data_IF_803208617608
#
_entry.id   IF_803208617608
#
_cell.length_a   1.000
_cell.length_b   1.000
_cell.length_c   1.000
_cell.angle_alpha   90.00
_cell.angle_beta   90.00
_cell.angle_gamma   90.00
#
_symmetry.space_group_name_H-M   'P 1'
#
loop_
_entity.id
_entity.type
_entity.pdbx_description
1 polymer ?
#
# COMPACT_ATOMS: atom_id res chain seq x y z
N UNK A 1 58.83 8.33 37.75
CA UNK A 1 57.50 8.09 37.90
C UNK A 1 56.20 8.59 36.90
N UNK A 2 56.47 8.16 35.47
CA UNK A 2 55.43 8.78 34.80
C UNK A 2 54.17 7.98 34.25
N UNK A 3 52.99 9.31 34.96
CA UNK A 3 51.94 8.95 35.04
C UNK A 3 50.90 8.76 33.92
N UNK A 4 50.58 7.76 33.09
CA UNK A 4 50.08 7.75 31.54
C UNK A 4 48.61 8.25 31.89
N UNK A 5 48.07 9.51 31.17
CA UNK A 5 46.60 9.74 31.19
C UNK A 5 46.36 9.58 29.71
N UNK A 6 45.03 8.21 31.04
CA UNK A 6 43.99 6.93 29.83
C UNK A 6 43.30 7.85 29.18
N UNK A 7 42.98 8.97 28.34
CA UNK A 7 41.81 9.15 27.57
C UNK A 7 40.17 8.16 27.21
N UNK A 8 39.70 8.67 27.91
CA UNK A 8 38.35 7.34 27.45
C UNK A 8 37.39 7.81 26.31
N UNK A 9 37.49 7.77 25.40
CA UNK A 9 36.79 8.40 24.17
C UNK A 9 35.72 7.52 24.42
N UNK A 10 34.33 8.18 25.03
CA UNK A 10 32.90 7.93 24.54
C UNK A 10 32.50 7.45 23.59
N UNK A 11 32.37 7.21 22.57
CA UNK A 11 31.63 7.16 21.07
C UNK A 11 30.35 7.14 21.57
N UNK A 12 29.43 7.93 21.48
CA UNK A 12 28.09 8.06 21.43
C UNK A 12 27.18 7.69 19.98
N UNK A 13 26.97 6.36 20.19
CA UNK A 13 26.18 6.21 18.90
C UNK A 13 24.55 6.52 19.25
N UNK A 14 24.47 7.58 18.58
CA UNK A 14 23.19 8.28 18.35
C UNK A 14 22.34 7.59 17.36
N UNK A 15 21.74 6.55 17.94
CA UNK A 15 20.70 6.46 17.13
C UNK A 15 19.58 6.76 15.98
N UNK A 16 19.52 6.91 14.84
CA UNK A 16 18.87 7.56 14.37
C UNK A 16 17.45 6.93 14.23
N UNK A 17 16.53 6.83 14.80
CA UNK A 17 15.15 6.43 14.31
C UNK A 17 14.75 6.06 13.36
N UNK A 18 14.83 5.56 12.49
CA UNK A 18 14.21 5.47 11.34
C UNK A 18 12.74 5.48 10.83
N UNK A 19 12.60 6.96 10.38
CA UNK A 19 11.23 7.29 10.15
C UNK A 19 10.55 5.90 9.47
N UNK A 20 9.45 5.72 10.08
CA UNK A 20 8.48 4.92 8.97
C UNK A 20 7.83 5.62 8.38
N UNK A 21 8.34 5.15 6.63
CA UNK A 21 7.07 5.39 5.53
C UNK A 21 5.82 5.43 6.00
N UNK A 22 5.33 6.68 5.78
CA UNK A 22 3.74 6.70 6.03
C UNK A 22 3.15 6.57 4.22
N UNK A 23 1.72 6.18 4.75
CA UNK A 23 0.89 6.07 3.59
C UNK A 23 -0.71 6.24 4.13
N UNK A 24 -0.78 7.52 4.21
CA UNK A 24 -2.29 8.22 4.12
C UNK A 24 -3.27 8.74 2.88
N UNK A 25 -4.53 9.01 3.32
CA UNK A 25 -5.53 9.21 2.84
C UNK A 25 -6.39 10.63 2.78
N UNK A 26 -6.29 11.56 1.62
CA UNK A 26 -6.95 12.97 2.35
C UNK A 26 -8.58 12.65 2.43
N UNK A 27 -8.88 11.42 2.07
CA UNK A 27 -10.32 10.46 1.61
C UNK A 27 -10.93 10.31 2.83
N UNK A 28 -10.27 9.48 3.38
CA UNK A 28 -10.37 8.72 4.57
C UNK A 28 -9.30 7.89 5.47
N UNK A 29 -9.46 8.61 6.65
CA UNK A 29 -8.55 8.11 8.40
C UNK A 29 -8.45 6.32 7.92
N UNK A 30 -7.11 5.58 8.72
CA UNK A 30 -7.19 4.58 9.36
C UNK A 30 -8.22 3.79 9.77
N UNK A 31 -8.95 2.43 9.47
CA UNK A 31 -10.26 2.16 10.41
C UNK A 31 -11.74 2.48 10.19
N UNK A 32 -11.09 3.77 9.24
CA UNK A 32 -12.61 4.61 8.52
C UNK A 32 -13.38 4.43 7.25
N UNK A 33 -14.27 4.28 7.13
CA UNK A 33 -15.27 4.46 5.95
C UNK A 33 -14.56 5.06 4.54
N UNK A 34 -14.51 3.99 3.72
CA UNK A 34 -14.05 4.45 2.72
C UNK A 34 -15.28 5.04 2.14
N UNK A 35 -15.16 6.78 1.41
CA UNK A 35 -16.24 7.12 0.44
C UNK A 35 -16.68 6.20 -0.47
N UNK A 36 -18.40 6.34 -1.06
CA UNK A 36 -18.84 5.65 -1.98
C UNK A 36 -18.77 6.04 -3.14
N UNK A 37 -17.92 6.91 -3.53
CA UNK A 37 -17.32 8.07 -4.79
C UNK A 37 -16.11 6.64 -5.12
N UNK A 38 -15.57 5.89 -4.44
CA UNK A 38 -14.62 5.17 -4.35
C UNK A 38 -14.87 3.70 -4.67
N UNK A 39 -16.06 3.16 -4.35
CA UNK A 39 -16.95 2.11 -4.61
C UNK A 39 -17.43 1.97 -6.08
N UNK A 40 -17.36 0.60 -6.31
CA UNK A 40 -18.92 -0.01 -7.41
C UNK A 40 -20.03 0.87 -6.94
N UNK A 41 -20.52 1.19 -6.09
CA UNK A 41 -21.92 2.09 -5.77
C UNK A 41 -21.74 3.68 -6.40
N UNK A 42 -20.52 4.18 -6.06
CA UNK A 42 -20.36 5.48 -6.84
C UNK A 42 -19.55 5.11 -8.21
N UNK A 43 -18.31 6.56 -8.66
CA UNK A 43 -17.10 6.76 -9.28
C UNK A 43 -16.45 5.65 -10.02
N UNK A 44 -16.18 4.69 -9.04
CA UNK A 44 -15.24 3.50 -8.94
C UNK A 44 -13.76 3.87 -9.25
N UNK A 45 -13.58 5.12 -8.51
CA UNK A 45 -11.98 5.89 -9.45
C UNK A 45 -11.06 5.36 -8.13
N UNK A 46 -10.04 5.55 -7.90
CA UNK A 46 -8.97 5.51 -7.09
C UNK A 46 -8.92 6.94 -6.30
N UNK A 47 -8.77 6.58 -4.93
CA UNK A 47 -8.72 7.74 -3.88
C UNK A 47 -7.39 7.97 -3.99
N UNK A 48 -7.20 9.39 -4.10
CA UNK A 48 -5.94 10.07 -3.55
C UNK A 48 -5.39 9.32 -2.14
N UNK A 49 -3.68 9.47 -2.41
CA UNK A 49 -3.08 8.75 -1.43
C UNK A 49 -1.74 9.58 -0.94
N UNK A 50 -1.29 10.01 -0.57
CA UNK A 50 0.05 10.57 0.03
C UNK A 50 1.00 9.54 0.88
N UNK A 51 2.04 9.98 0.56
CA UNK A 51 3.50 8.85 0.59
C UNK A 51 4.18 10.25 1.31
N UNK A 52 4.50 9.88 2.91
CA UNK A 52 5.63 10.67 3.29
C UNK A 52 6.79 9.72 3.97
N UNK A 53 7.49 10.20 4.89
CA UNK A 53 8.73 9.52 4.97
C UNK A 53 9.54 8.52 4.61
N UNK A 54 9.68 8.73 3.24
CA UNK A 54 10.09 7.85 2.14
C UNK A 54 11.95 7.61 2.34
N UNK A 55 12.14 5.91 3.20
CA UNK A 55 13.86 5.91 3.57
C UNK A 55 14.88 6.18 2.41
N UNK A 56 15.76 6.85 2.87
CA UNK A 56 17.14 6.85 1.68
C UNK A 56 17.58 5.44 1.04
N UNK A 57 17.58 5.40 0.26
CA UNK A 57 18.25 4.16 -1.13
C UNK A 57 16.85 3.66 -1.23
N UNK A 58 15.85 4.14 -1.05
CA UNK A 58 14.62 3.39 -2.17
C UNK A 58 14.50 3.90 -3.34
N UNK A 59 14.59 3.15 -4.48
CA UNK A 59 15.15 3.00 -5.94
C UNK A 59 13.19 3.30 -6.37
N UNK A 60 12.38 2.62 -5.80
CA UNK A 60 11.15 2.70 -6.06
C UNK A 60 9.88 2.40 -5.02
N UNK A 61 8.58 2.82 -5.51
CA UNK A 61 8.05 2.83 -4.39
C UNK A 61 6.70 1.57 -5.37
N UNK A 62 6.26 1.29 -4.13
CA UNK A 62 5.27 -0.34 -4.78
C UNK A 62 4.20 0.29 -4.02
N UNK A 63 2.52 -0.51 -4.69
CA UNK A 63 1.51 -0.11 -4.15
C UNK A 63 0.61 -1.17 -3.96
N UNK A 64 -0.26 -1.89 -2.95
CA UNK A 64 -1.11 -2.99 -3.68
C UNK A 64 -2.21 -2.69 -2.27
N UNK A 65 -3.68 -2.74 -3.20
CA UNK A 65 -4.98 -2.94 -2.35
C UNK A 65 -5.52 -4.16 -2.56
N UNK A 66 -5.71 -5.16 -1.54
CA UNK A 66 -6.52 -6.10 -1.25
C UNK A 66 -7.97 -6.36 -0.79
N UNK A 67 -8.83 -7.46 -0.75
CA UNK A 67 -10.09 -7.52 0.55
C UNK A 67 -9.62 -9.24 0.77
N UNK A 68 -9.18 -9.03 1.85
CA UNK A 68 -8.90 -10.30 2.82
C UNK A 68 -10.16 -11.18 3.23
N UNK A 69 -11.69 -10.38 2.99
CA UNK A 69 -12.54 -10.63 3.68
C UNK A 69 -13.63 -11.13 3.04
N UNK A 70 -13.00 -11.57 1.75
CA UNK A 70 -14.14 -12.23 0.57
C UNK A 70 -14.26 -13.65 0.90
N UNK A 71 -16.17 -13.95 1.33
CA UNK A 71 -16.54 -15.23 1.25
C UNK A 71 -15.65 -16.02 0.46
N UNK A 72 -14.98 -17.11 1.04
CA UNK A 72 -14.15 -18.76 0.52
C UNK A 72 -14.97 -19.69 -0.62
N UNK A 73 -16.33 -19.24 -0.01
CA UNK A 73 -17.49 -20.15 -1.48
C UNK A 73 -17.54 -19.05 -2.25
N UNK A 74 -16.93 -17.84 -2.56
CA UNK A 74 -17.19 -16.94 -3.25
C UNK A 74 -15.64 -17.22 -4.32
N UNK A 75 -14.71 -17.16 -3.43
CA UNK A 75 -13.15 -17.06 -4.25
C UNK A 75 -12.19 -17.77 -2.71
N UNK A 76 -12.08 -19.21 -3.39
CA UNK A 76 -11.39 -19.77 -2.54
C UNK A 76 -9.97 -19.61 -1.84
N UNK A 77 -9.59 -18.65 -2.16
CA UNK A 77 -8.27 -17.68 -1.50
C UNK A 77 -8.63 -16.74 -0.20
N UNK A 78 -10.01 -16.37 -0.29
CA UNK A 78 -10.52 -15.51 0.20
C UNK A 78 -9.75 -14.13 0.58
N UNK A 79 -9.00 -13.57 -1.09
CA UNK A 79 -8.57 -12.51 -1.16
C UNK A 79 -8.91 -11.84 -2.51
N UNK A 80 -9.11 -10.84 -2.23
CA UNK A 80 -9.60 -10.33 -3.49
C UNK A 80 -8.28 -9.41 -4.19
N UNK A 81 -8.04 -8.90 -5.05
CA UNK A 81 -7.10 -8.04 -5.63
C UNK A 81 -7.67 -6.65 -5.94
N UNK A 82 -7.81 -6.38 -5.58
CA UNK A 82 -8.54 -4.45 -6.07
C UNK A 82 -7.80 -3.72 -7.07
N UNK A 83 -6.15 -3.75 -6.27
CA UNK A 83 -5.46 -3.08 -7.37
C UNK A 83 -3.59 -2.85 -7.01
N UNK A 84 -3.09 -3.22 -8.05
CA UNK A 84 -1.26 -2.53 -7.30
C UNK A 84 -1.15 -2.23 -8.72
N UNK A 85 0.10 -1.34 -8.12
CA UNK A 85 0.90 -0.34 -8.95
C UNK A 85 2.44 -0.45 -8.84
N UNK A 86 3.24 -0.44 -9.64
CA UNK A 86 4.81 -0.58 -9.76
C UNK A 86 5.77 0.70 -10.56
N UNK A 87 6.61 0.46 -10.72
CA UNK A 87 7.56 1.31 -10.60
C UNK A 87 7.10 3.09 -10.83
N UNK A 88 6.36 3.17 -9.44
CA UNK A 88 6.59 4.33 -8.55
C UNK A 88 7.68 5.31 -8.42
N UNK A 89 8.32 6.57 -8.94
CA UNK A 89 9.06 7.16 -8.44
C UNK A 89 9.53 7.55 -7.09
N UNK A 90 10.49 7.30 -6.55
CA UNK A 90 10.93 6.81 -5.17
C UNK A 90 10.59 8.35 -4.42
N UNK A 91 11.28 9.42 -5.20
CA UNK A 91 10.62 10.81 -4.63
C UNK A 91 9.04 11.65 -5.13
N UNK A 92 7.95 10.59 -5.39
CA UNK A 92 6.53 10.50 -5.51
C UNK A 92 6.37 11.17 -4.44
N UNK A 93 5.12 11.97 -4.02
CA UNK A 93 4.40 12.20 -2.38
C UNK A 93 3.47 11.66 -2.71
N UNK A 94 2.79 11.00 -3.61
CA UNK A 94 1.61 10.39 -3.69
C UNK A 94 1.32 10.24 -4.84
N UNK A 95 -0.15 9.32 -5.22
CA UNK A 95 -1.08 8.74 -6.39
C UNK A 95 -2.32 10.07 -6.36
N UNK A 96 -2.73 10.35 -6.96
CA UNK A 96 -3.64 11.35 -7.08
C UNK A 96 -5.04 10.66 -7.72
N UNK A 97 -5.78 11.16 -6.83
CA UNK A 97 -7.36 10.63 -7.40
C UNK A 97 -7.55 10.67 -8.91
N UNK A 98 -7.96 9.08 -9.31
CA UNK A 98 -7.51 8.87 -10.53
C UNK A 98 -6.55 8.07 -11.52
N UNK A 99 -5.73 8.42 -10.72
CA UNK A 99 -4.26 8.27 -11.11
C UNK A 99 -3.59 6.75 -10.61
N UNK A 100 -2.06 6.85 -11.37
CA UNK A 100 -1.82 5.30 -10.93
C UNK A 100 -1.02 5.45 -11.94
N UNK A 101 0.54 4.90 -11.88
CA UNK A 101 1.63 4.74 -13.13
C UNK A 101 1.24 3.06 -13.77
N UNK A 102 2.19 2.25 -13.58
CA UNK A 102 1.90 1.10 -14.16
C UNK A 102 0.85 0.25 -13.22
N UNK A 103 0.25 -0.44 -14.01
CA UNK A 103 -0.62 -0.66 -13.06
C UNK A 103 -1.14 -2.62 -13.26
N UNK A 104 -1.42 -3.41 -12.70
CA UNK A 104 -1.62 -4.61 -12.76
C UNK A 104 -3.19 -4.91 -13.06
N UNK A 105 -3.23 -5.95 -13.24
CA UNK A 105 -4.84 -6.62 -13.58
C UNK A 105 -5.34 -7.11 -12.22
N UNK A 106 -6.44 -5.98 -12.00
CA UNK A 106 -7.15 -6.36 -10.74
C UNK A 106 -7.88 -7.99 -10.88
N UNK A 107 -8.82 -8.29 -9.63
CA UNK A 107 -9.49 -9.23 -9.16
C UNK A 107 -10.16 -10.07 -10.64
N UNK A 108 -10.49 -9.01 -11.30
CA UNK A 108 -11.59 -9.55 -12.61
C UNK A 108 -10.90 -9.23 -13.96
N UNK A 109 -9.57 -9.11 -13.60
CA UNK A 109 -8.64 -9.34 -15.08
C UNK A 109 -8.55 -8.13 -15.70
N UNK A 110 -8.83 -6.76 -15.08
CA UNK A 110 -8.81 -5.98 -16.08
C UNK A 110 -7.60 -4.99 -14.99
N UNK A 111 -7.27 -4.03 -15.85
CA UNK A 111 -5.98 -3.00 -15.53
C UNK A 111 -6.78 -2.17 -14.89
N UNK A 112 -5.42 -1.82 -13.86
CA UNK A 112 -6.13 -0.65 -12.71
C UNK A 112 -7.11 -0.99 -11.43
N UNK A 113 -7.70 -0.16 -10.98
CA UNK A 113 -8.35 -0.21 -9.81
C UNK A 113 -9.50 -0.32 -10.23
N UNK A 114 -10.07 -1.39 -9.01
CA UNK A 114 -11.21 -1.42 -9.01
C UNK A 114 -11.88 -1.37 -7.23
N UNK A 115 -13.08 -0.56 -7.45
CA UNK A 115 -13.07 -0.26 -5.74
C UNK A 115 -13.89 -1.26 -5.06
N UNK A 116 -14.37 -0.96 -3.73
CA UNK A 116 -14.77 -1.85 -2.63
C UNK A 116 -16.02 -2.15 -3.44
N UNK A 117 -16.18 -3.64 -3.33
CA UNK A 117 -17.67 -4.04 -3.35
C UNK A 117 -18.52 -5.26 -2.41
N UNK A 118 -17.92 -5.16 -1.14
CA UNK A 118 -18.67 -5.84 -0.72
C UNK A 118 -20.13 -7.29 -0.60
N UNK A 119 -20.08 -8.54 -0.72
CA UNK A 119 -21.42 -9.17 -1.09
C UNK A 119 -22.32 -9.52 0.12
N UNK A 120 -21.55 -9.51 1.07
CA UNK A 120 -22.26 -9.96 2.14
C UNK A 120 -22.30 -8.64 3.37
N UNK A 121 -21.00 -8.54 3.88
CA UNK A 121 -20.86 -7.84 5.13
C UNK A 121 -20.19 -6.56 4.78
N UNK A 122 -19.38 -5.04 5.72
CA UNK A 122 -19.01 -4.89 5.80
C UNK A 122 -16.88 -5.61 5.90
N UNK A 123 -16.49 -5.53 4.67
CA UNK A 123 -15.45 -5.84 4.70
C UNK A 123 -14.28 -4.81 4.48
N UNK A 124 -12.67 -4.99 4.74
CA UNK A 124 -11.59 -4.33 5.16
C UNK A 124 -10.88 -4.64 3.89
N UNK A 125 -10.14 -3.02 3.67
CA UNK A 125 -9.61 -2.62 2.57
C UNK A 125 -8.21 -2.71 2.94
N UNK A 126 -6.77 -3.48 2.72
CA UNK A 126 -5.67 -2.38 2.69
C UNK A 126 -4.62 -2.27 1.58
N UNK A 127 -4.67 -1.19 2.08
CA UNK A 127 -3.67 -0.54 1.24
C UNK A 127 -2.20 -0.37 1.52
N UNK A 128 -1.04 -1.07 1.07
CA UNK A 128 0.51 -1.51 1.32
C UNK A 128 1.17 -0.70 0.55
N UNK A 129 1.84 0.65 1.31
CA UNK A 129 2.91 1.25 0.27
C UNK A 129 4.49 0.51 0.51
N UNK A 130 4.97 -0.04 0.18
CA UNK A 130 6.34 -0.59 -0.24
C UNK A 130 7.41 0.34 -0.03
N UNK A 131 8.58 0.80 0.35
CA UNK A 131 9.47 1.38 -0.34
C UNK A 131 10.78 0.16 -0.41
N UNK A 132 10.99 -0.05 -1.76
CA UNK A 132 12.07 -0.91 -2.40
C UNK A 132 13.60 -0.44 -2.78
N UNK A 133 14.65 -1.49 -2.53
CA UNK A 133 15.48 -1.02 -3.10
C UNK A 133 16.43 -1.54 -4.52
N UNK A 134 15.74 -2.13 -5.41
CA UNK A 134 15.63 -2.70 -6.46
C UNK A 134 14.63 -2.01 -7.75
N UNK A 135 15.12 -1.81 -8.77
CA UNK A 135 14.54 -1.46 -9.49
C UNK A 135 13.51 -2.78 -10.12
N UNK A 136 11.97 -1.88 -10.54
CA UNK A 136 11.14 -2.82 -11.15
C UNK A 136 11.15 -2.44 -12.74
N UNK A 137 11.45 -1.35 -13.16
CA UNK A 137 11.45 -1.11 -14.46
C UNK A 137 11.34 -1.62 -15.33
N UNK A 138 10.63 -1.85 -16.53
CA UNK A 138 10.44 -2.99 -17.34
C UNK A 138 9.77 -4.48 -17.24
N UNK A 139 9.83 -4.46 -15.70
CA UNK A 139 9.23 -5.69 -15.23
C UNK A 139 7.55 -5.92 -15.53
N UNK A 140 7.17 -7.15 -15.93
CA UNK A 140 5.85 -7.30 -15.93
C UNK A 140 4.98 -8.37 -14.69
N UNK A 141 4.17 -8.22 -14.09
CA UNK A 141 3.48 -9.16 -12.96
C UNK A 141 2.25 -9.30 -13.38
N UNK A 142 2.01 -11.14 -13.35
CA UNK A 142 0.72 -11.40 -13.98
C UNK A 142 -0.34 -10.86 -12.78
N UNK A 143 0.33 -11.14 -11.15
CA UNK A 143 -0.57 -10.58 -10.17
C UNK A 143 0.31 -9.95 -9.19
N UNK A 144 -0.61 -9.56 -8.12
CA UNK A 144 -0.29 -8.83 -6.78
C UNK A 144 0.95 -10.31 -5.93
N UNK A 145 0.42 -11.02 -6.17
CA UNK A 145 1.27 -11.93 -5.34
C UNK A 145 2.67 -11.93 -5.65
N UNK A 146 3.10 -11.94 -7.34
CA UNK A 146 4.02 -12.27 -8.22
C UNK A 146 4.60 -10.90 -8.27
N UNK A 147 4.22 -9.75 -7.82
CA UNK A 147 4.88 -8.31 -7.52
C UNK A 147 5.64 -8.79 -6.08
N UNK A 148 4.55 -9.44 -4.86
CA UNK A 148 5.20 -8.87 -3.47
C UNK A 148 6.02 -10.24 -3.34
N UNK A 149 6.18 -10.91 -4.05
CA UNK A 149 7.38 -11.73 -4.11
C UNK A 149 8.76 -11.72 -4.70
N UNK A 150 8.55 -10.58 -5.73
CA UNK A 150 9.70 -10.16 -6.70
C UNK A 150 10.10 -9.29 -5.23
N UNK A 151 9.58 -8.34 -4.44
CA UNK A 151 10.19 -7.12 -3.85
C UNK A 151 10.46 -8.25 -2.41
N UNK A 152 10.55 -9.58 -2.06
CA UNK A 152 10.76 -10.12 -1.06
C UNK A 152 12.29 -9.62 -0.72
N UNK A 153 12.33 -9.54 0.70
CA UNK A 153 14.34 -8.90 0.80
C UNK A 153 14.46 -8.02 0.21
N UNK A 154 13.38 -6.95 -0.30
CA UNK A 154 14.15 -5.91 -0.94
C UNK A 154 13.56 -4.66 -0.03
N UNK A 155 12.83 -4.54 0.56
CA UNK A 155 11.46 -4.03 1.12
C UNK A 155 12.31 -3.13 2.41
N UNK A 156 12.93 -2.26 2.39
CA UNK A 156 13.88 -1.23 3.08
C UNK A 156 12.27 -0.85 4.15
N UNK A 157 11.18 -0.72 3.79
CA UNK A 157 10.05 0.10 4.98
C UNK A 157 8.42 -0.14 4.10
N UNK A 158 7.84 -0.65 5.05
CA UNK A 158 6.18 -0.54 4.46
C UNK A 158 5.47 0.43 5.39
N UNK A 159 3.96 0.58 4.84
CA UNK A 159 3.38 1.14 6.03
C UNK A 159 1.97 0.85 5.30
N UNK A 160 0.82 0.63 5.90
CA UNK A 160 -0.19 -0.22 5.64
C UNK A 160 -1.37 1.08 6.02
N UNK A 161 -2.46 1.34 4.93
CA UNK A 161 -3.36 2.42 5.34
C UNK A 161 -4.95 1.50 5.06
N UNK A 162 -5.70 0.81 6.52
CA UNK A 162 -6.99 -0.02 6.20
C UNK A 162 -8.30 1.00 6.01
N UNK A 163 -8.96 0.86 4.95
CA UNK A 163 -10.12 1.74 4.54
C UNK A 163 -11.61 0.03 4.84
N UNK A 164 -12.19 0.92 5.31
CA UNK A 164 -14.09 0.13 5.46
C UNK A 164 -14.72 0.27 4.24
N UNK A 165 -15.28 -0.58 4.24
CA UNK A 165 -16.34 -0.43 3.32
C UNK A 165 -17.66 -1.41 3.48
N UNK A 166 -18.84 -0.83 3.48
CA UNK A 166 -20.00 -1.99 3.50
C UNK A 166 -20.87 -1.55 2.90
N UNK A 167 -21.43 -2.56 1.71
CA UNK A 167 -22.31 -2.48 0.51
C UNK A 167 -23.84 -1.43 1.20
N UNK A 168 -24.10 -0.47 0.93
CA UNK A 168 -25.70 0.21 0.92
C UNK A 168 -26.63 -0.59 1.06
N UNK A 169 -26.99 -1.37 2.55
CA UNK A 169 -29.04 -1.94 2.12
C UNK A 169 -29.35 -1.55 1.62
N UNK A 170 -29.76 -2.02 0.36
CA UNK A 170 -31.19 -1.40 -0.06
C UNK A 170 -32.10 -1.27 0.73
N UNK A 171 -32.61 0.17 1.07
CA UNK A 171 -33.46 0.24 1.83
C UNK A 171 -35.21 -0.12 1.17
N UNK A 172 -35.37 -1.49 1.44
CA UNK A 172 -37.25 -2.02 0.60
C UNK A 172 -37.39 -2.59 0.02
N UNK A 173 -37.25 -3.75 -0.14
CA UNK A 173 -38.20 -4.29 -1.55
C UNK A 173 -39.47 -5.32 -0.05
#
# INVERSE_FOLDING_TARGET
MKKLLSVMVTILFTSAAASAIDLTSPAFKNNEKIPVKYSCDGENTSPALNFNNIPAGTKQLVLTMHDPDVPKTLLPSGNFDHWFVWDIPANSKGIPEGGGAKMGMNGTGKPGYIGPCPPDRQHRYFFRLYAVDIPLQGKMFKDRAALEDAIKGHILAQSELIGLFDKAKKSGQ
#
